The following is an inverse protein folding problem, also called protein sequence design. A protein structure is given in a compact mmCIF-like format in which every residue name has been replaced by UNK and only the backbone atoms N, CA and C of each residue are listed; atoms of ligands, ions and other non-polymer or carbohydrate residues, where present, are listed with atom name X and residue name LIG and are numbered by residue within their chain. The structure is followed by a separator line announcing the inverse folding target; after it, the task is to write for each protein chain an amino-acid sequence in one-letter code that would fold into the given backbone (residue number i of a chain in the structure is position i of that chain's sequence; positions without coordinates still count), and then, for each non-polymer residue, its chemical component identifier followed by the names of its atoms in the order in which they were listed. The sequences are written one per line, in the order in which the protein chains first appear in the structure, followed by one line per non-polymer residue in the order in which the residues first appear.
data_IF_899042954528
#
_entry.id   IF_899042954528
#
_cell.length_a   1.000
_cell.length_b   1.000
_cell.length_c   1.000
_cell.angle_alpha   90.00
_cell.angle_beta   90.00
_cell.angle_gamma   90.00
#
_symmetry.space_group_name_H-M   'P 1'
#
loop_
_entity.id
_entity.type
_entity.pdbx_description
1 polymer ?
#
# COMPACT_ATOMS: atom_id res chain seq x y z
N UNK A 1 -3.33 -1.20 2.24
CA UNK A 1 -3.29 0.16 2.35
C UNK A 1 -1.89 0.15 1.91
N UNK A 2 -1.70 1.17 0.93
CA UNK A 2 -0.69 1.89 0.10
C UNK A 2 -0.60 3.52 0.31
N UNK A 3 0.65 3.86 0.39
CA UNK A 3 0.53 5.45 0.08
C UNK A 3 1.41 5.52 -1.03
N UNK A 4 0.83 6.49 -1.64
CA UNK A 4 1.82 6.62 -2.98
C UNK A 4 1.27 8.49 -3.40
N UNK A 5 2.82 9.02 -3.81
CA UNK A 5 2.44 10.39 -4.22
C UNK A 5 1.54 10.26 -5.47
N UNK A 6 0.83 11.11 -5.79
CA UNK A 6 0.14 11.78 -7.08
C UNK A 6 1.35 12.49 -7.77
N UNK A 7 0.72 12.82 -9.36
CA UNK A 7 1.16 13.71 -9.95
C UNK A 7 1.69 14.91 -9.62
N UNK A 8 0.98 15.41 -8.50
CA UNK A 8 0.98 16.95 -7.93
C UNK A 8 2.50 16.54 -6.34
N UNK A 9 2.39 15.64 -6.45
CA UNK A 9 3.51 15.48 -5.56
C UNK A 9 2.76 15.27 -4.16
N UNK A 10 1.49 15.30 -4.39
CA UNK A 10 0.37 15.36 -2.81
C UNK A 10 0.39 13.09 -2.54
N UNK A 11 0.80 13.31 -1.20
CA UNK A 11 0.59 11.84 -0.66
C UNK A 11 -1.03 11.47 -0.84
N UNK A 12 -1.15 10.42 -1.02
CA UNK A 12 -2.76 9.57 -0.53
C UNK A 12 -2.29 8.26 -0.92
N UNK A 13 -3.17 7.93 0.71
CA UNK A 13 -3.02 6.71 0.66
C UNK A 13 -4.69 5.87 0.65
N UNK A 14 -4.29 4.89 -0.05
CA UNK A 14 -5.48 3.84 -1.28
C UNK A 14 -5.81 2.92 -0.12
N UNK A 15 -7.32 2.61 -0.05
CA UNK A 15 -8.25 2.05 0.58
C UNK A 15 -8.58 0.98 -0.04
N UNK A 16 -8.95 0.33 0.42
CA UNK A 16 -9.58 -1.62 -0.44
C UNK A 16 -9.94 -2.31 1.11
N UNK A 17 -11.37 -2.29 1.05
CA UNK A 17 -11.27 -3.19 2.12
C UNK A 17 -12.10 -4.59 1.40
N UNK A 18 -11.91 -5.84 2.07
CA UNK A 18 -12.22 -6.90 1.92
C UNK A 18 -13.36 -7.09 3.00
N UNK A 19 -14.55 -7.77 2.92
CA UNK A 19 -15.76 -8.19 3.43
C UNK A 19 -15.87 -10.16 2.93
N UNK A 20 -15.96 -10.26 4.66
CA UNK A 20 -16.27 -11.65 4.51
C UNK A 20 -17.33 -12.12 5.03
N UNK A 21 -18.16 -12.44 4.36
CA UNK A 21 -19.78 -12.61 5.09
C UNK A 21 -20.07 -14.31 4.57
N UNK A 22 -20.24 -14.30 6.35
CA UNK A 22 -20.50 -16.12 6.32
C UNK A 22 -22.01 -16.32 6.76
N UNK A 23 -22.78 -17.18 5.58
CA UNK A 23 -23.99 -17.14 6.36
C UNK A 23 -24.01 -18.84 6.20
N UNK A 24 -24.42 -19.50 7.13
CA UNK A 24 -24.43 -20.66 8.18
C UNK A 24 -25.30 -21.43 7.05
N UNK A 25 -26.09 -21.30 5.74
CA UNK A 25 -26.61 -22.30 4.78
C UNK A 25 -26.36 -21.16 3.36
N UNK A 26 -25.71 -20.48 2.94
CA UNK A 26 -24.91 -20.07 2.02
C UNK A 26 -23.87 -20.13 1.72
N UNK A 27 -22.83 -20.55 3.28
CA UNK A 27 -21.55 -20.61 3.08
C UNK A 27 -20.87 -19.22 3.03
N UNK A 28 -19.58 -19.07 2.52
CA UNK A 28 -18.64 -18.04 2.81
C UNK A 28 -18.73 -16.71 1.37
N UNK A 29 -18.98 -16.23 1.62
CA UNK A 29 -18.56 -15.15 0.20
C UNK A 29 -17.70 -14.00 0.76
N UNK A 30 -16.93 -13.21 -0.63
CA UNK A 30 -16.01 -12.46 -0.18
C UNK A 30 -16.26 -11.63 -1.04
N UNK A 31 -16.31 -10.44 -0.88
CA UNK A 31 -16.20 -9.35 -1.66
C UNK A 31 -15.95 -8.13 -1.23
N UNK A 32 -14.91 -7.38 -2.05
CA UNK A 32 -13.77 -6.44 -2.60
C UNK A 32 -14.28 -4.85 -2.92
N UNK A 33 -13.75 -4.16 -1.86
CA UNK A 33 -14.71 -2.64 -2.27
C UNK A 33 -13.43 -1.81 -1.99
N UNK A 34 -13.40 -1.20 -3.32
CA UNK A 34 -12.34 0.07 -3.71
C UNK A 34 -13.24 0.81 -3.19
N UNK A 35 -12.34 1.50 -1.84
CA UNK A 35 -13.46 2.83 -0.83
C UNK A 35 -12.59 4.64 -1.41
N UNK A 36 -11.61 4.05 -1.95
CA UNK A 36 -11.00 5.77 -2.51
C UNK A 36 -9.42 5.82 -2.12
N UNK A 37 -8.99 7.39 -2.59
CA UNK A 37 -7.70 7.79 -2.45
C UNK A 37 -7.92 8.98 -0.96
N UNK A 38 -7.46 8.81 -0.19
CA UNK A 38 -7.50 9.81 0.71
C UNK A 38 -6.29 10.69 0.79
N UNK A 39 -6.68 11.46 0.98
CA UNK A 39 -5.05 12.88 1.01
C UNK A 39 -4.46 12.57 2.52
N UNK A 40 -3.45 12.31 2.38
CA UNK A 40 -2.79 12.09 3.62
C UNK A 40 -1.52 13.31 3.79
N UNK A 41 -2.49 14.54 4.55
CA UNK A 41 -1.39 15.32 5.11
C UNK A 41 -0.12 15.08 5.69
N UNK A 42 -1.05 13.76 7.12
CA UNK A 42 0.43 13.58 8.00
C UNK A 42 0.99 11.99 7.53
N UNK A 43 1.76 11.89 7.05
CA UNK A 43 2.20 10.30 6.14
C UNK A 43 2.69 9.89 7.78
N UNK A 44 2.74 10.23 8.90
CA UNK A 44 3.15 9.18 9.83
C UNK A 44 2.00 8.15 10.14
N UNK A 45 2.72 7.18 10.51
CA UNK A 45 2.03 6.35 10.72
C UNK A 45 0.87 6.07 11.42
N UNK A 46 1.11 7.59 12.71
CA UNK A 46 -0.19 7.96 13.58
C UNK A 46 -1.51 8.59 12.68
N UNK A 47 -0.95 9.47 11.83
CA UNK A 47 -1.40 10.00 11.08
C UNK A 47 -2.44 9.21 9.68
N UNK A 48 -2.07 8.27 9.68
CA UNK A 48 -2.26 7.48 8.80
C UNK A 48 -3.17 6.17 9.39
N UNK A 49 -3.33 6.31 10.64
CA UNK A 49 -4.46 5.51 11.38
C UNK A 49 -5.55 6.42 11.32
N UNK A 50 -4.94 7.68 11.97
CA UNK A 50 -6.41 8.69 12.16
C UNK A 50 -7.56 8.69 10.87
N UNK A 51 -6.47 9.16 9.91
CA UNK A 51 -6.80 8.94 8.22
C UNK A 51 -8.08 7.86 8.25
N UNK A 52 -7.58 6.96 8.56
CA UNK A 52 -8.18 5.53 8.48
C UNK A 52 -9.53 5.43 9.31
N UNK A 53 -9.11 5.55 10.57
CA UNK A 53 -9.96 5.79 11.51
C UNK A 53 -11.41 6.39 11.34
N UNK A 54 -11.01 7.79 11.01
CA UNK A 54 -12.02 8.99 10.72
C UNK A 54 -12.79 8.36 9.01
N UNK A 55 -12.06 7.74 8.64
CA UNK A 55 -12.79 7.17 7.15
C UNK A 55 -13.56 6.08 7.43
N UNK A 56 -13.56 5.51 8.30
CA UNK A 56 -14.24 3.95 8.79
C UNK A 56 -15.57 4.31 9.48
N UNK A 57 -15.34 5.86 10.53
CA UNK A 57 -16.87 6.42 11.14
C UNK A 57 -17.62 6.55 10.08
N UNK A 58 -17.26 7.61 8.98
CA UNK A 58 -17.67 7.39 8.06
C UNK A 58 -18.64 6.72 7.37
N UNK A 59 -17.98 5.35 7.21
CA UNK A 59 -18.43 4.34 6.36
C UNK A 59 -19.69 3.79 7.83
N UNK A 60 -19.49 4.03 8.67
CA UNK A 60 -20.24 3.65 10.13
C UNK A 60 -19.66 2.02 10.38
N UNK A 61 -18.01 1.91 9.99
CA UNK A 61 -17.99 0.43 10.09
C UNK A 61 -17.06 0.55 11.48
N UNK A 62 -16.77 -0.78 12.33
CA UNK A 62 -16.32 -0.83 13.55
C UNK A 62 -14.95 -1.45 13.18
N UNK A 63 -13.78 -0.58 13.16
CA UNK A 63 -12.58 -0.77 13.76
C UNK A 63 -12.50 -2.77 14.25
N UNK A 64 -13.28 -3.11 15.32
CA UNK A 64 -13.46 -4.19 16.03
C UNK A 64 -13.83 -5.28 15.59
N UNK A 65 -14.58 -4.96 13.71
CA UNK A 65 -14.50 -6.61 12.97
C UNK A 65 -13.75 -6.52 12.10
N UNK A 66 -12.56 -4.97 12.07
CA UNK A 66 -11.42 -5.84 11.59
C UNK A 66 -10.42 -7.03 11.48
N UNK A 67 -10.47 -8.13 10.99
CA UNK A 67 -9.59 -9.18 11.24
C UNK A 67 -8.22 -9.61 9.97
N UNK A 68 -8.06 -8.76 9.85
CA UNK A 68 -6.67 -8.55 8.61
C UNK A 68 -6.24 -7.25 7.89
N UNK A 69 -5.13 -6.55 8.32
CA UNK A 69 -4.57 -5.85 7.31
C UNK A 69 -3.08 -6.03 6.52
N UNK A 70 -3.22 -5.50 5.54
CA UNK A 70 -1.74 -5.24 5.04
C UNK A 70 -1.40 -4.28 4.32
N UNK A 71 -0.19 -4.01 3.58
CA UNK A 71 0.52 -2.60 3.80
C UNK A 71 1.76 -2.88 3.28
N UNK A 72 2.00 -1.93 2.31
CA UNK A 72 3.32 -1.50 1.66
C UNK A 72 4.56 -1.79 2.44
N UNK A 73 5.49 -2.03 2.43
CA UNK A 73 6.85 -2.03 3.12
C UNK A 73 7.30 -0.85 3.82
N UNK A 74 6.55 0.38 3.80
CA UNK A 74 7.23 1.55 3.69
C UNK A 74 7.05 1.80 5.57
N UNK A 75 8.13 2.13 5.59
CA UNK A 75 8.84 2.37 7.10
C UNK A 75 7.38 3.14 8.14
N UNK A 76 6.42 3.78 7.70
CA UNK A 76 5.37 4.65 8.25
C UNK A 76 4.39 3.13 8.06
N UNK A 77 4.32 2.40 7.39
CA UNK A 77 3.24 1.41 7.17
C UNK A 77 3.50 0.42 8.01
N UNK A 78 4.31 -0.53 7.81
CA UNK A 78 4.89 -1.34 8.65
C UNK A 78 6.03 -1.68 9.69
N UNK A 79 6.59 -0.34 9.52
CA UNK A 79 7.32 -0.17 11.10
C UNK A 79 7.07 -0.68 12.54
N UNK A 80 7.75 -1.54 12.81
CA UNK A 80 7.51 -2.54 13.67
C UNK A 80 7.46 -1.38 15.70
N UNK A 81 7.96 -0.35 15.29
CA UNK A 81 7.40 0.76 16.60
C UNK A 81 6.57 1.57 16.46
N UNK A 82 6.17 2.19 15.05
CA UNK A 82 5.60 3.61 15.28
C UNK A 82 4.54 3.28 14.20
N UNK A 83 4.96 2.28 13.16
CA UNK A 83 4.03 2.71 11.78
C UNK A 83 2.81 2.09 12.30
N UNK A 84 1.83 2.66 10.92
CA UNK A 84 0.48 1.90 11.11
C UNK A 84 -0.05 0.74 11.51
N UNK A 85 0.57 -0.53 11.04
CA UNK A 85 0.75 -1.72 11.57
C UNK A 85 0.67 -1.81 12.84
N UNK A 86 1.19 -1.32 14.04
CA UNK A 86 1.64 -1.95 14.99
C UNK A 86 0.77 -0.91 15.48
N UNK A 87 -0.04 0.28 15.13
CA UNK A 87 -0.61 1.28 15.95
C UNK A 87 -2.27 0.12 15.80
N UNK A 88 -2.77 -0.17 14.62
CA UNK A 88 -3.77 -0.92 14.07
C UNK A 88 -4.14 -2.24 15.12
N UNK A 89 -3.01 -2.70 15.64
CA UNK A 89 -2.87 -3.98 16.67
C UNK A 89 -2.81 -3.96 17.84
N UNK A 90 -2.51 -1.95 18.12
CA UNK A 90 -2.49 -1.83 19.53
C UNK A 90 -4.12 -1.67 19.88
N UNK A 91 -5.25 -1.38 18.97
CA UNK A 91 -6.50 -0.60 18.51
C UNK A 91 -7.30 -2.32 18.60
N UNK A 92 -6.78 -3.13 18.05
CA UNK A 92 -7.45 -4.13 17.62
C UNK A 92 -6.33 -5.48 17.60
N UNK A 93 -6.06 -6.18 18.78
CA UNK A 93 -5.58 -7.09 18.49
C UNK A 93 -5.83 -8.36 17.34
N UNK A 94 -7.24 -8.52 17.00
CA UNK A 94 -7.29 -9.90 16.20
C UNK A 94 -6.95 -9.01 14.27
N UNK A 95 -6.44 -7.75 14.39
CA UNK A 95 -6.31 -7.50 13.00
C UNK A 95 -4.83 -7.93 12.33
N UNK A 96 -4.96 -8.69 12.08
CA UNK A 96 -3.67 -9.72 11.94
C UNK A 96 -2.81 -9.07 10.91
N UNK A 97 -1.92 -9.03 10.65
CA UNK A 97 -0.85 -7.78 9.37
C UNK A 97 -0.51 -9.26 8.67
N UNK A 98 -0.65 -9.22 7.25
CA UNK A 98 -0.23 -10.29 6.19
C UNK A 98 0.45 -8.79 5.39
N UNK A 99 1.85 -9.18 4.92
CA UNK A 99 2.73 -8.53 4.30
C UNK A 99 2.11 -8.48 2.92
N UNK A 100 2.40 -7.78 1.99
CA UNK A 100 1.71 -7.50 0.49
C UNK A 100 2.57 -8.35 -0.45
N UNK A 101 1.73 -8.97 -0.89
CA UNK A 101 2.49 -10.10 -1.40
C UNK A 101 3.07 -9.68 -2.81
N UNK A 102 2.49 -8.69 -3.67
CA UNK A 102 3.03 -8.44 -4.49
C UNK A 102 4.31 -7.55 -4.44
N UNK A 103 4.41 -6.89 -3.22
CA UNK A 103 5.38 -5.71 -2.68
C UNK A 103 6.38 -6.77 -2.36
N UNK A 104 6.28 -8.04 -1.57
CA UNK A 104 7.27 -9.29 -1.66
C UNK A 104 7.59 -9.93 -2.80
N UNK A 105 6.82 -10.18 -3.89
CA UNK A 105 7.41 -10.68 -5.03
C UNK A 105 8.05 -9.73 -5.76
N UNK A 106 7.80 -7.74 -5.75
CA UNK A 106 8.49 -7.35 -6.48
C UNK A 106 9.58 -6.96 -6.13
N UNK A 107 10.23 -7.17 -4.58
CA UNK A 107 11.29 -7.82 -3.82
C UNK A 107 12.28 -8.56 -4.46
N UNK A 108 11.75 -9.74 -4.56
CA UNK A 108 12.37 -11.17 -5.01
C UNK A 108 12.93 -10.63 -6.43
N UNK A 109 11.99 -10.32 -7.08
CA UNK A 109 12.18 -10.06 -8.75
C UNK A 109 13.30 -9.30 -8.74
N UNK A 110 13.49 -8.06 -7.56
CA UNK A 110 14.33 -7.30 -7.71
C UNK A 110 15.96 -7.65 -7.44
N UNK A 111 15.57 -8.35 -6.49
CA UNK A 111 16.89 -8.72 -6.03
C UNK A 111 17.42 -9.92 -6.77
N UNK A 112 16.60 -10.89 -7.62
CA UNK A 112 16.84 -12.19 -8.46
C UNK A 112 17.71 -11.08 -9.83
N UNK A 113 17.13 -10.20 -9.90
CA UNK A 113 17.89 -9.28 -11.41
C UNK A 113 18.82 -9.27 -10.56
N UNK A 114 19.38 -8.16 -9.39
CA UNK A 114 20.11 -7.44 -9.17
C UNK A 114 21.95 -8.63 -9.19
N UNK A 115 21.05 -10.39 -8.88
CA UNK A 115 22.30 -11.25 -8.50
C UNK A 115 23.20 -11.36 -10.08
N UNK A 116 22.47 -11.54 -10.93
CA UNK A 116 22.62 -11.38 -12.67
C UNK A 116 23.43 -10.02 -12.93
N UNK A 117 24.87 -9.92 -13.36
CA UNK A 117 25.29 -9.19 -14.40
C UNK A 117 24.49 -8.96 -15.69
N UNK A 118 24.27 -10.11 -16.38
CA UNK A 118 23.03 -9.46 -17.39
C UNK A 118 21.57 -8.57 -17.38
N UNK A 119 21.36 -9.44 -16.82
CA UNK A 119 20.12 -9.02 -16.01
C UNK A 119 20.35 -7.20 -15.79
N UNK A 120 20.88 -7.00 -14.67
CA UNK A 120 21.74 -5.64 -14.53
C UNK A 120 22.00 -5.07 -15.63
N UNK A 121 22.44 -5.10 -16.87
CA UNK A 121 23.38 -4.96 -17.73
C UNK A 121 21.06 -4.26 -18.72
N UNK A 122 20.58 -5.69 -19.20
CA UNK A 122 19.86 -5.33 -19.53
C UNK A 122 18.90 -4.24 -18.72
N UNK A 123 18.11 -4.56 -17.75
CA UNK A 123 17.83 -2.87 -17.17
C UNK A 123 18.41 -2.13 -17.01
N UNK A 124 19.57 -1.63 -16.44
CA UNK A 124 20.63 -0.60 -16.74
C UNK A 124 20.17 0.33 -17.81
N UNK A 125 20.06 -0.59 -19.22
CA UNK A 125 19.99 -0.24 -20.65
C UNK A 125 18.49 0.45 -21.10
N UNK A 126 17.31 -0.30 -20.46
CA UNK A 126 16.27 -0.01 -20.21
C UNK A 126 15.55 1.44 -19.54
N UNK A 127 16.35 1.52 -18.27
CA UNK A 127 16.48 2.62 -17.50
C UNK A 127 16.54 3.70 -17.84
N UNK A 128 18.41 3.76 -18.86
CA UNK A 128 18.80 4.40 -19.83
C UNK A 128 17.84 5.13 -20.56
N UNK A 129 17.15 4.05 -21.50
CA UNK A 129 16.15 4.80 -22.59
C UNK A 129 15.42 5.08 -21.67
N UNK A 130 14.03 4.91 -20.70
CA UNK A 130 13.43 5.97 -20.16
C UNK A 130 13.89 7.08 -19.93
N UNK A 131 15.03 7.09 -19.06
CA UNK A 131 15.50 8.49 -18.74
C UNK A 131 15.39 9.19 -20.13
N UNK A 132 15.98 8.83 -21.10
CA UNK A 132 16.47 10.07 -22.43
C UNK A 132 15.16 9.94 -22.86
N UNK A 133 14.16 9.28 -23.06
CA UNK A 133 13.08 9.42 -23.63
C UNK A 133 11.95 10.46 -22.68
N UNK A 134 12.00 10.60 -21.31
CA UNK A 134 11.56 11.59 -20.48
C UNK A 134 12.31 12.50 -20.52
N UNK A 135 13.76 12.62 -20.63
CA UNK A 135 14.22 13.88 -20.92
C UNK A 135 14.32 14.29 -22.57
N UNK A 136 13.64 13.87 -23.40
CA UNK A 136 13.65 14.41 -24.58
C UNK A 136 12.44 14.74 -24.92
N UNK A 137 11.07 14.56 -23.69
CA UNK A 137 10.20 15.22 -23.59
C UNK A 137 10.30 16.54 -22.56
N UNK A 138 11.46 16.48 -21.72
CA UNK A 138 10.94 17.72 -21.10
C UNK A 138 11.86 18.96 -21.53
N UNK A 139 12.97 18.55 -22.97
CA UNK A 139 13.67 18.82 -23.69
C UNK A 139 12.97 19.89 -24.83
N UNK A 140 12.10 19.10 -25.11
CA UNK A 140 10.95 19.93 -25.97
C UNK A 140 9.88 20.37 -25.82
N UNK A 141 9.38 21.23 -24.58
CA UNK A 141 8.55 21.94 -24.41
C UNK A 141 8.83 23.15 -23.63
N UNK A 142 9.17 23.80 -24.64
CA UNK A 142 9.72 25.62 -24.54
C UNK A 142 8.54 26.50 -25.81
#
# INVERSE_FOLDING_TARGET
MDCTPDVSHVEQLSVTLRLVHCELNEGVSIHEHFVGFLIAEDTSGKGLLDLFLGHLDKLNLDIGDLRGQSYDNGSNMQGRNQGEQKRVLDVNPKALCVPCGSHTLNLVIGDAAKSSIMSLNYFGLCRGCTLCLGGLFIAGAF
#
